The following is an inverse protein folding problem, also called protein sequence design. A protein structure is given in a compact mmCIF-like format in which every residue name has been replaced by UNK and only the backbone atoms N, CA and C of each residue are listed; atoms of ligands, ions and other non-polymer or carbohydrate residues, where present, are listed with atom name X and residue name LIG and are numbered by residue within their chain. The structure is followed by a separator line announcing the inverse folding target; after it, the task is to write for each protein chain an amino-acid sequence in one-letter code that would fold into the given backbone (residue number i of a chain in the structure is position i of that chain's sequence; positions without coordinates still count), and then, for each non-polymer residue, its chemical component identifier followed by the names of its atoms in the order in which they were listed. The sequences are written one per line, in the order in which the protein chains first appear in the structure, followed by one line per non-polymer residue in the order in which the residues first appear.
data_IF_898879519782
#
_entry.id   IF_898879519782
#
_cell.length_a   1.000
_cell.length_b   1.000
_cell.length_c   1.000
_cell.angle_alpha   90.00
_cell.angle_beta   90.00
_cell.angle_gamma   90.00
#
_symmetry.space_group_name_H-M   'P 1'
#
loop_
_entity.id
_entity.type
_entity.pdbx_description
1 polymer ?
#
# COMPACT_ATOMS: atom_id res chain seq x y z
N UNK A 1 16.62 11.81 -23.61
CA UNK A 1 15.87 12.04 -21.76
C UNK A 1 14.85 11.13 -21.00
N UNK A 2 13.81 10.93 -21.35
CA UNK A 2 12.47 10.31 -21.48
C UNK A 2 12.80 8.78 -21.25
N UNK A 3 13.33 8.03 -21.91
CA UNK A 3 13.64 6.61 -22.08
C UNK A 3 14.10 6.49 -20.65
N UNK A 4 15.46 7.54 -20.16
CA UNK A 4 16.15 7.08 -19.16
C UNK A 4 15.60 7.01 -17.87
N UNK A 5 14.51 7.95 -17.63
CA UNK A 5 13.93 8.47 -16.85
C UNK A 5 12.71 7.30 -16.67
N UNK A 6 11.99 6.96 -18.03
CA UNK A 6 11.64 5.48 -17.46
C UNK A 6 12.06 4.12 -16.83
N UNK A 7 13.08 4.24 -17.46
CA UNK A 7 13.92 3.28 -16.74
C UNK A 7 14.66 2.97 -15.81
N UNK A 8 14.42 4.37 -14.79
CA UNK A 8 15.37 4.33 -13.51
C UNK A 8 14.36 5.00 -12.63
N UNK A 9 13.15 5.18 -13.02
CA UNK A 9 12.16 5.59 -11.73
C UNK A 9 11.89 4.69 -10.94
N UNK A 10 11.39 3.03 -11.44
CA UNK A 10 10.82 2.53 -10.49
C UNK A 10 11.77 2.16 -9.66
N UNK A 11 13.50 1.85 -10.11
CA UNK A 11 14.28 2.09 -8.69
C UNK A 11 14.17 2.89 -8.11
N UNK A 12 14.24 4.24 -8.59
CA UNK A 12 14.81 5.20 -7.98
C UNK A 12 13.26 5.75 -6.67
N UNK A 13 12.36 5.37 -7.11
CA UNK A 13 10.86 4.55 -5.95
C UNK A 13 11.16 3.85 -5.30
N UNK A 14 11.46 2.66 -5.67
CA UNK A 14 11.69 1.92 -4.50
C UNK A 14 12.43 1.87 -3.79
N UNK A 15 13.92 2.51 -4.10
CA UNK A 15 14.49 2.94 -2.61
C UNK A 15 14.10 4.16 -2.09
N UNK A 16 13.66 5.79 -2.66
CA UNK A 16 13.30 6.09 -1.55
C UNK A 16 12.10 5.43 -0.88
N UNK A 17 10.84 5.22 -1.19
CA UNK A 17 9.72 4.53 -0.41
C UNK A 17 10.40 3.88 0.35
N UNK A 18 11.07 2.95 0.10
CA UNK A 18 11.53 1.89 0.90
C UNK A 18 12.94 2.60 2.11
N UNK A 19 12.99 3.58 2.02
CA UNK A 19 14.46 4.65 3.14
C UNK A 19 13.43 5.15 4.06
N UNK A 20 12.03 5.54 3.66
CA UNK A 20 11.22 6.68 4.16
C UNK A 20 10.54 4.96 5.20
N UNK A 21 10.28 3.96 4.78
CA UNK A 21 9.06 2.87 5.36
C UNK A 21 10.32 2.71 6.49
N UNK A 22 11.82 2.10 6.24
CA UNK A 22 12.34 1.21 6.77
C UNK A 22 12.65 2.51 7.95
N UNK A 23 13.10 3.75 7.49
CA UNK A 23 13.55 4.60 9.20
C UNK A 23 12.28 4.67 9.62
N UNK A 24 11.02 4.65 9.65
CA UNK A 24 9.71 4.71 10.19
C UNK A 24 9.62 3.74 10.99
N UNK A 25 10.10 2.52 10.78
CA UNK A 25 10.01 0.91 11.33
C UNK A 25 10.49 1.12 12.52
N UNK A 26 11.95 1.46 12.55
CA UNK A 26 12.65 1.94 13.79
C UNK A 26 11.75 2.79 15.00
N UNK A 27 11.20 3.58 14.86
CA UNK A 27 10.54 4.18 16.25
C UNK A 27 9.09 3.31 16.66
N UNK A 28 8.94 2.85 15.20
CA UNK A 28 7.11 1.94 15.48
C UNK A 28 7.45 0.73 16.24
N UNK A 29 8.77 0.25 15.78
CA UNK A 29 9.15 -1.08 16.83
C UNK A 29 10.24 -0.87 18.17
N UNK A 30 10.53 0.22 18.04
CA UNK A 30 11.16 0.49 19.23
C UNK A 30 10.13 0.95 20.75
N UNK A 31 8.71 1.59 20.02
CA UNK A 31 8.05 2.12 20.93
C UNK A 31 8.12 3.35 21.52
N UNK A 32 8.88 4.44 20.03
CA UNK A 32 9.24 5.34 20.69
C UNK A 32 8.51 6.59 20.97
N UNK A 33 9.17 7.41 21.88
CA UNK A 33 8.20 8.25 22.02
C UNK A 33 7.13 9.15 21.06
N UNK A 34 8.33 9.70 19.67
CA UNK A 34 7.19 10.04 18.98
C UNK A 34 6.11 9.33 18.54
N UNK A 35 6.28 8.24 18.23
CA UNK A 35 5.17 7.08 17.80
C UNK A 35 3.92 7.14 18.67
N UNK A 36 3.81 6.99 20.01
CA UNK A 36 3.34 7.38 21.08
C UNK A 36 2.21 8.93 21.17
N UNK A 37 2.93 9.75 20.96
CA UNK A 37 2.19 10.66 20.46
C UNK A 37 1.52 10.97 19.52
N UNK A 38 2.09 10.33 18.16
CA UNK A 38 1.07 10.24 16.94
C UNK A 38 -0.61 9.30 17.34
N UNK A 39 0.04 7.72 18.10
CA UNK A 39 -1.39 6.90 18.05
C UNK A 39 -2.01 7.11 19.31
N UNK A 40 -1.15 7.77 20.05
CA UNK A 40 -2.21 7.92 21.31
C UNK A 40 -2.88 9.19 20.70
N UNK A 41 -2.98 10.27 20.28
CA UNK A 41 -3.66 11.46 19.66
C UNK A 41 -4.81 10.76 18.48
N UNK A 42 -4.53 9.85 18.21
CA UNK A 42 -5.48 9.44 16.94
C UNK A 42 -6.22 8.08 18.17
N UNK A 43 -5.96 7.79 19.30
CA UNK A 43 -6.53 7.03 19.72
C UNK A 43 -7.46 7.47 20.39
N UNK A 44 -6.94 8.38 21.23
CA UNK A 44 -8.06 9.77 21.62
C UNK A 44 -9.30 10.19 21.19
N UNK A 45 -8.66 10.85 19.81
CA UNK A 45 -9.71 10.79 18.74
C UNK A 45 -11.10 9.79 18.38
N UNK A 46 -10.52 8.63 18.44
CA UNK A 46 -11.17 7.33 18.05
C UNK A 46 -12.16 7.27 19.05
N UNK A 47 -11.48 7.40 20.41
CA UNK A 47 -12.41 7.13 21.78
C UNK A 47 -13.77 8.45 21.73
N UNK A 48 -13.78 9.14 21.15
CA UNK A 48 -14.40 10.25 21.05
C UNK A 48 -16.00 10.12 20.04
N UNK A 49 -15.70 9.39 19.66
CA UNK A 49 -16.90 8.40 19.31
C UNK A 49 -16.98 6.85 19.28
N UNK A 50 -16.67 6.42 19.98
CA UNK A 50 -16.50 5.17 20.87
C UNK A 50 -16.40 4.08 20.37
N UNK A 51 -14.82 4.96 19.48
CA UNK A 51 -14.04 3.22 18.86
C UNK A 51 -12.38 3.66 19.45
N UNK A 52 -12.75 3.87 20.74
CA UNK A 52 -11.13 3.76 21.43
C UNK A 52 -10.59 2.43 21.45
N UNK A 53 -9.21 2.33 21.61
CA UNK A 53 -8.36 0.84 21.18
C UNK A 53 -8.29 0.63 20.43
N UNK A 54 -8.99 1.92 18.97
CA UNK A 54 -8.13 0.70 17.60
C UNK A 54 -7.14 1.27 17.14
N UNK A 55 -6.50 2.56 18.02
CA UNK A 55 -4.82 2.90 17.67
C UNK A 55 -4.24 2.34 18.73
N UNK A 56 -4.75 1.67 19.89
CA UNK A 56 -3.99 1.20 20.74
C UNK A 56 -2.37 0.16 20.48
N UNK A 57 -1.87 -0.05 21.24
CA UNK A 57 -0.89 -1.17 20.68
C UNK A 57 -1.32 -2.49 20.29
N UNK A 58 -2.36 -2.90 20.87
CA UNK A 58 -3.15 -4.20 20.30
C UNK A 58 -4.51 -3.93 19.57
N UNK A 59 -4.41 -2.90 18.74
CA UNK A 59 -5.80 -2.13 18.07
C UNK A 59 -5.03 -2.78 16.63
N UNK A 60 -6.43 -2.96 15.43
CA UNK A 60 -6.50 -3.36 14.53
C UNK A 60 -5.40 -1.78 13.30
N UNK A 61 -5.25 -0.87 14.19
CA UNK A 61 -4.77 0.35 13.20
C UNK A 61 -3.79 0.69 14.16
N UNK A 62 -2.79 -0.52 14.73
CA UNK A 62 -1.90 -0.36 16.19
C UNK A 62 -0.66 0.34 15.26
N UNK A 63 0.70 0.61 15.87
CA UNK A 63 2.11 1.39 15.18
C UNK A 63 2.40 -0.19 15.07
N UNK A 64 2.32 -1.65 15.35
CA UNK A 64 2.85 -2.63 15.10
C UNK A 64 2.11 -3.21 13.90
N UNK A 65 1.32 -3.11 13.64
CA UNK A 65 0.27 -3.40 12.15
C UNK A 65 0.56 -2.27 11.39
N UNK A 66 0.29 -1.36 11.24
CA UNK A 66 0.84 -0.24 10.22
C UNK A 66 2.45 -0.54 9.99
N UNK A 67 3.71 -0.78 11.24
CA UNK A 67 4.91 -0.74 10.75
C UNK A 67 4.84 -2.38 10.05
N UNK A 68 4.09 -3.40 10.75
CA UNK A 68 4.05 -4.38 9.71
C UNK A 68 3.73 -4.61 8.14
N UNK A 69 2.80 -3.74 8.08
CA UNK A 69 2.48 -3.12 6.28
C UNK A 69 3.50 -2.55 5.86
N UNK A 70 4.05 -1.29 6.37
CA UNK A 70 4.91 -0.84 6.10
C UNK A 70 6.45 -1.54 5.92
N UNK A 71 6.46 -2.92 6.28
CA UNK A 71 7.84 -3.38 6.33
C UNK A 71 7.96 -4.36 5.05
N UNK A 72 6.43 -4.88 5.05
CA UNK A 72 5.78 -6.07 3.66
C UNK A 72 6.11 -4.81 2.08
N UNK A 73 5.74 -4.05 2.22
CA UNK A 73 5.61 -2.79 1.47
C UNK A 73 7.39 -2.59 0.95
N UNK A 74 7.86 -2.28 1.74
CA UNK A 74 9.06 -2.20 1.82
C UNK A 74 10.24 -3.15 0.81
N UNK A 75 9.96 -4.63 1.94
CA UNK A 75 10.43 -6.29 1.34
C UNK A 75 10.01 -6.46 -0.26
N UNK A 76 8.52 -6.04 -0.47
CA UNK A 76 8.06 -5.79 -1.92
C UNK A 76 8.57 -4.83 -3.15
N UNK A 77 8.54 -3.63 -2.77
CA UNK A 77 9.33 -2.60 -3.58
C UNK A 77 10.80 -3.26 -3.74
N UNK A 78 11.85 -3.35 -2.79
CA UNK A 78 13.12 -3.55 -2.88
C UNK A 78 13.10 -4.88 -3.69
N UNK A 79 12.55 -6.11 -3.46
CA UNK A 79 12.89 -7.42 -4.03
C UNK A 79 12.32 -7.45 -6.06
N UNK A 80 10.97 -6.37 -5.94
CA UNK A 80 10.56 -6.28 -7.17
C UNK A 80 11.28 -5.49 -7.88
N UNK A 81 12.12 -4.70 -7.55
CA UNK A 81 13.41 -4.28 -8.67
C UNK A 81 14.08 -5.18 -9.75
N UNK A 82 13.91 -6.69 -8.91
CA UNK A 82 14.36 -7.54 -10.35
C UNK A 82 13.76 -7.50 -11.02
N UNK A 83 13.62 -7.71 -12.15
CA UNK A 83 13.00 -7.56 -13.75
C UNK A 83 12.18 -8.85 -13.55
N UNK A 84 12.77 -10.21 -13.18
CA UNK A 84 11.48 -10.89 -13.29
C UNK A 84 10.55 -11.12 -11.68
N UNK A 85 10.19 -10.16 -11.29
CA UNK A 85 9.64 -9.93 -9.72
C UNK A 85 9.41 -8.38 -9.91
N UNK A 86 8.77 -7.85 -10.92
CA UNK A 86 8.12 -6.78 -11.45
C UNK A 86 6.99 -6.82 -10.71
N UNK A 87 6.22 -7.65 -10.69
CA UNK A 87 4.80 -8.16 -9.85
C UNK A 87 4.49 -7.97 -8.31
N UNK A 88 5.79 -7.86 -7.67
CA UNK A 88 5.99 -7.64 -6.45
C UNK A 88 6.24 -5.91 -5.88
N UNK A 89 6.73 -5.46 -6.50
CA UNK A 89 6.79 -3.96 -6.70
C UNK A 89 5.31 -3.06 -6.71
N UNK A 90 5.18 -3.93 -7.87
CA UNK A 90 3.27 -3.40 -8.04
C UNK A 90 2.73 -3.54 -6.67
N UNK A 91 2.51 -4.74 -6.14
CA UNK A 91 1.70 -4.81 -5.17
C UNK A 91 2.44 -4.18 -3.68
N UNK A 92 3.86 -4.27 -3.44
CA UNK A 92 4.56 -3.34 -2.77
C UNK A 92 3.98 -1.75 -2.84
N UNK A 93 3.82 -0.97 -4.03
CA UNK A 93 3.35 0.28 -4.26
C UNK A 93 1.95 0.18 -3.37
N UNK A 94 1.05 -0.85 -3.99
CA UNK A 94 -0.48 -0.60 -3.73
C UNK A 94 -0.68 -0.35 -2.22
N UNK A 95 0.17 -1.74 -1.30
CA UNK A 95 0.49 -1.83 0.31
C UNK A 95 0.70 -0.25 0.61
N UNK A 96 1.68 0.55 -0.08
CA UNK A 96 2.06 1.58 0.57
C UNK A 96 1.28 2.61 0.01
N UNK A 97 0.50 2.82 -1.28
CA UNK A 97 -0.54 3.92 -1.21
C UNK A 97 -1.64 3.56 -0.50
N UNK A 98 -1.80 2.28 -0.07
CA UNK A 98 -3.10 2.41 1.07
C UNK A 98 -2.74 2.77 2.78
N UNK A 99 -1.35 2.55 2.80
CA UNK A 99 -0.39 3.08 4.08
C UNK A 99 -0.92 4.47 4.01
N UNK A 100 -0.22 5.15 3.27
CA UNK A 100 -0.09 6.54 2.87
C UNK A 100 -1.24 6.72 2.89
N UNK A 101 -1.99 6.60 2.09
CA UNK A 101 -3.74 7.19 2.19
C UNK A 101 -4.03 7.46 3.48
N UNK A 102 -4.00 6.49 4.70
CA UNK A 102 -4.11 6.28 5.85
C UNK A 102 -3.29 7.55 6.76
N UNK A 103 -1.85 7.41 6.31
CA UNK A 103 -1.26 8.58 7.13
C UNK A 103 -1.89 10.05 6.82
N UNK A 104 -1.85 10.27 5.62
CA UNK A 104 -2.33 11.78 5.09
C UNK A 104 -3.52 12.08 5.41
N UNK A 105 -4.98 11.03 5.33
CA UNK A 105 -5.94 11.49 6.16
C UNK A 105 -5.85 11.75 7.69
N UNK A 106 -5.32 10.92 8.14
CA UNK A 106 -5.24 11.35 9.65
C UNK A 106 -4.48 12.89 9.69
N UNK A 107 -3.78 13.04 9.12
CA UNK A 107 -2.84 14.45 9.86
C UNK A 107 -4.12 15.37 8.81
N UNK A 108 -5.04 15.33 8.02
CA UNK A 108 -5.46 16.35 7.13
C UNK A 108 -6.96 16.55 7.97
N UNK A 109 -7.31 14.87 8.45
CA UNK A 109 -8.89 15.18 9.01
C UNK A 109 -8.92 14.96 10.69
N UNK A 110 -7.99 14.68 11.13
CA UNK A 110 -7.83 14.68 12.71
C UNK A 110 -7.51 15.90 13.15
N UNK A 111 -7.57 15.31 14.96
CA UNK A 111 -6.66 16.44 15.96
C UNK A 111 -5.36 16.21 15.95
N UNK A 112 -4.74 15.00 15.09
CA UNK A 112 -3.35 14.34 14.98
C UNK A 112 -2.20 16.05 14.70
N UNK A 113 -2.98 16.62 13.28
CA UNK A 113 -2.57 17.87 12.36
C UNK A 113 -1.59 17.11 11.25
N UNK A 114 -0.37 18.37 11.17
CA UNK A 114 0.44 18.40 9.75
C UNK A 114 1.84 18.18 10.71
N UNK A 115 2.03 18.39 12.03
CA UNK A 115 3.38 18.54 12.80
C UNK A 115 2.59 18.23 13.96
N UNK A 116 2.65 16.81 14.39
CA UNK A 116 2.33 16.52 15.66
C UNK A 116 3.64 16.26 16.83
N UNK A 117 4.74 16.56 16.04
CA UNK A 117 6.05 16.08 16.91
C UNK A 117 6.73 17.18 16.88
N UNK A 118 6.17 18.55 16.33
CA UNK A 118 6.96 19.43 15.96
C UNK A 118 8.56 19.33 15.67
N UNK A 119 8.00 18.84 14.64
CA UNK A 119 9.03 18.42 13.35
C UNK A 119 9.01 19.05 12.05
N UNK A 120 8.42 19.98 12.41
CA UNK A 120 7.93 21.26 10.96
C UNK A 120 7.05 20.66 9.96
N UNK A 121 6.43 19.72 9.95
CA UNK A 121 5.80 19.10 9.37
C UNK A 121 6.56 18.23 8.30
N UNK A 122 7.65 18.01 8.80
CA UNK A 122 8.58 16.96 7.81
C UNK A 122 7.63 15.28 7.84
N UNK A 123 7.77 14.68 8.87
CA UNK A 123 6.83 13.24 8.59
C UNK A 123 5.40 13.75 7.79
N UNK A 124 4.88 14.53 7.83
CA UNK A 124 3.60 14.80 7.23
C UNK A 124 4.27 14.79 5.32
N UNK A 125 4.91 15.68 5.40
CA UNK A 125 5.87 15.74 3.86
C UNK A 125 6.20 14.37 3.17
N UNK A 126 6.69 14.23 4.37
CA UNK A 126 7.25 12.68 3.48
C UNK A 126 6.36 11.50 2.81
N UNK A 127 5.10 11.67 4.17
CA UNK A 127 4.16 10.75 3.54
C UNK A 127 3.36 11.03 2.45
N UNK A 128 2.78 12.51 1.89
CA UNK A 128 2.62 13.08 1.11
C UNK A 128 3.41 12.85 -0.26
N UNK A 129 5.11 12.63 -0.34
CA UNK A 129 5.86 12.35 -0.99
C UNK A 129 5.59 11.08 -1.69
N UNK A 130 5.83 9.94 -0.84
CA UNK A 130 5.91 8.81 -1.19
C UNK A 130 3.88 8.08 -1.54
N UNK A 131 3.22 9.03 -0.78
CA UNK A 131 1.60 8.68 -1.39
C UNK A 131 1.78 8.80 -2.70
N UNK A 132 2.08 10.60 -3.05
CA UNK A 132 1.71 10.55 -4.92
C UNK A 132 3.10 9.70 -6.03
N UNK A 133 4.21 9.38 -4.93
CA UNK A 133 5.18 8.71 -6.30
C UNK A 133 4.65 7.48 -6.25
N UNK A 134 3.97 6.79 -4.91
CA UNK A 134 3.30 5.30 -5.29
C UNK A 134 2.08 5.11 -6.06
N UNK A 135 1.30 6.75 -5.86
CA UNK A 135 0.18 6.25 -7.21
C UNK A 135 0.46 6.50 -8.48
N UNK A 136 1.44 7.66 -8.65
CA UNK A 136 2.31 7.68 -9.80
C UNK A 136 2.77 6.27 -10.55
N UNK A 137 3.35 5.76 -9.84
CA UNK A 137 4.02 4.35 -9.74
C UNK A 137 2.75 3.23 -10.57
N UNK A 138 1.87 3.13 -9.91
CA UNK A 138 0.52 2.28 -10.06
C UNK A 138 -0.34 2.74 -11.37
N UNK A 139 -0.07 3.72 -11.30
CA UNK A 139 -0.59 4.64 -13.08
C UNK A 139 0.08 4.12 -13.88
N UNK A 140 1.42 4.47 -13.92
CA UNK A 140 2.30 3.96 -15.13
C UNK A 140 2.59 2.40 -15.31
N UNK A 141 2.31 1.66 -14.09
CA UNK A 141 2.32 0.68 -14.34
C UNK A 141 0.29 -0.56 -14.15
N UNK A 142 -0.54 0.46 -14.40
CA UNK A 142 -1.82 0.40 -14.61
C UNK A 142 -2.10 -1.42 -15.25
N UNK A 143 -1.66 -1.84 -16.00
CA UNK A 143 -1.57 -3.39 -17.10
C UNK A 143 -1.08 -3.82 -16.12
N UNK A 144 0.42 -4.03 -15.15
CA UNK A 144 0.22 -5.05 -14.36
C UNK A 144 -0.49 -4.88 -13.38
N UNK A 145 -1.42 -3.79 -12.52
CA UNK A 145 -1.98 -3.79 -11.57
C UNK A 145 -3.25 -4.86 -11.81
N UNK A 146 -3.91 -4.31 -13.04
CA UNK A 146 -4.99 -5.27 -13.24
C UNK A 146 -4.98 -6.46 -13.53
N UNK A 147 -4.14 -7.06 -14.39
CA UNK A 147 -3.24 -8.53 -14.41
C UNK A 147 -3.76 -9.27 -12.94
N UNK A 148 -3.18 -8.16 -12.04
CA UNK A 148 -2.70 -9.04 -10.63
C UNK A 148 -4.40 -8.85 -9.38
N UNK A 149 -5.06 -7.89 -10.11
CA UNK A 149 -6.34 -7.77 -9.23
C UNK A 149 -7.03 -8.60 -10.24
N UNK A 150 -7.36 -8.80 -11.70
CA UNK A 150 -8.32 -9.66 -12.27
C UNK A 150 -7.76 -11.16 -11.70
N UNK A 151 -6.55 -11.58 -11.75
CA UNK A 151 -6.17 -13.07 -11.09
C UNK A 151 -6.33 -13.63 -9.58
N UNK A 152 -6.53 -12.44 -8.65
CA UNK A 152 -7.14 -12.44 -7.53
C UNK A 152 -8.82 -12.30 -7.61
N UNK A 153 -9.00 -11.62 -8.41
CA UNK A 153 -10.53 -11.99 -8.69
C UNK A 153 -11.13 -13.41 -9.25
N UNK A 154 -10.13 -14.04 -9.83
CA UNK A 154 -11.06 -14.81 -10.19
C UNK A 154 -10.17 -16.39 -9.49
N UNK A 155 -9.24 -15.96 -8.61
CA UNK A 155 -9.21 -16.76 -7.73
C UNK A 155 -10.23 -16.94 -6.18
N UNK A 156 -10.62 -16.12 -6.09
CA UNK A 156 -11.59 -15.82 -5.40
C UNK A 156 -13.12 -15.89 -5.53
N UNK A 157 -13.48 -15.95 -7.07
CA UNK A 157 -14.88 -16.18 -7.71
C UNK A 157 -14.61 -16.88 -8.73
N UNK A 158 -14.51 -18.91 -8.13
CA UNK A 158 -14.56 -20.14 -9.21
C UNK A 158 -15.63 -19.46 -10.29
N UNK A 159 -16.67 -19.63 -10.06
CA UNK A 159 -18.02 -19.53 -10.56
C UNK A 159 -18.59 -19.12 -11.70
N UNK A 160 -17.63 -18.06 -12.53
CA UNK A 160 -18.15 -17.46 -13.89
C UNK A 160 -17.05 -18.46 -14.84
N UNK A 161 -16.17 -19.27 -14.68
CA UNK A 161 -15.16 -19.73 -16.03
C UNK A 161 -15.63 -20.89 -16.75
N UNK A 162 -17.06 -21.31 -16.27
CA UNK A 162 -17.67 -22.35 -16.89
C UNK A 162 -19.41 -22.34 -17.67
N UNK A 163 -19.20 -20.88 -17.84
CA UNK A 163 -20.75 -20.56 -18.26
C UNK A 163 -20.57 -20.48 -19.77
N UNK A 164 -19.38 -20.59 -20.73
CA UNK A 164 -19.45 -20.34 -22.14
C UNK A 164 -18.75 -21.88 -22.95
N UNK A 165 -18.70 -23.13 -22.31
CA UNK A 165 -18.09 -23.69 -23.09
C UNK A 165 -19.11 -25.28 -23.02
N UNK A 166 -20.59 -25.23 -22.72
CA UNK A 166 -21.55 -26.41 -22.94
C UNK A 166 -22.38 -26.10 -23.91
N UNK A 167 -21.60 -25.21 -25.43
CA UNK A 167 -22.25 -25.11 -26.96
C UNK A 167 -21.77 -26.60 -27.61
N UNK A 168 -22.83 -27.45 -27.17
CA UNK A 168 -23.68 -28.37 -28.40
C UNK A 168 -22.47 -29.41 -29.29
N UNK A 169 -21.97 -30.58 -28.58
CA UNK A 169 -21.50 -31.65 -30.21
C UNK A 169 -22.60 -32.13 -30.75
N UNK A 170 -23.97 -31.52 -30.67
CA UNK A 170 -25.03 -32.23 -31.87
C UNK A 170 -25.28 -31.56 -32.93
N UNK A 171 -24.07 -30.72 -33.65
CA UNK A 171 -24.31 -30.22 -34.90
C UNK A 171 -22.97 -30.99 -35.95
N UNK A 172 -22.75 -32.22 -35.78
CA UNK A 172 -21.72 -32.43 -36.64
C UNK A 172 -22.17 -34.22 -37.14
N UNK A 173 -23.91 -34.79 -36.85
CA UNK A 173 -23.94 -35.60 -37.51
C UNK A 173 -25.07 -35.30 -38.52
N UNK A 174 -24.99 -33.99 -39.08
CA UNK A 174 -26.12 -34.08 -40.00
C UNK A 174 -25.31 -33.79 -41.56
N UNK A 175 -24.16 -33.96 -41.58
CA UNK A 175 -23.59 -33.88 -43.19
C UNK A 175 -23.03 -35.31 -43.58
N UNK A 176 -23.90 -36.55 -43.49
CA UNK A 176 -23.29 -37.31 -44.72
C UNK A 176 -24.41 -37.71 -45.52
#
# INVERSE_FOLDING_TARGET
MFARLRKYAPLAYALSAGAVFLDSLRFKFTNAPETQVIFGKLDAWAASFGAGGLFDQTGLFSQYVIGSAELVASALLLIGILPALRRLQTLGALIATAVMTGAVSFHLFTPLGIDPNNDGGGLFAMAVVVWLASIAYLVFHRDTLLSILTGVGRAILPGQAGAGESASPAAKLASV
#
